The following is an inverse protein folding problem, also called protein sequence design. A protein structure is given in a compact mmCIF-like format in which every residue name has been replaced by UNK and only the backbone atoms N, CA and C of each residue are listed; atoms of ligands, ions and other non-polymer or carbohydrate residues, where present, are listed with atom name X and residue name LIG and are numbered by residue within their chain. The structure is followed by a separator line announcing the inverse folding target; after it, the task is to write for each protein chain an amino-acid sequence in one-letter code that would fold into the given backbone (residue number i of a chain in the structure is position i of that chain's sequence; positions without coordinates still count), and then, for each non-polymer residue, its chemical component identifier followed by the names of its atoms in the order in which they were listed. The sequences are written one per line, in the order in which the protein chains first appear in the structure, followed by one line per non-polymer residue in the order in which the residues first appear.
data_IF_280584690705
#
_entry.id   IF_280584690705
#
_cell.length_a   1.000
_cell.length_b   1.000
_cell.length_c   1.000
_cell.angle_alpha   90.00
_cell.angle_beta   90.00
_cell.angle_gamma   90.00
#
_symmetry.space_group_name_H-M   'P 1'
#
loop_
_entity.id
_entity.type
_entity.pdbx_description
1 polymer ?
#
# COMPACT_ATOMS: atom_id res chain seq x y z
N UNK A 1 49.85 51.24 5.39
CA UNK A 1 48.86 50.18 4.66
C UNK A 1 48.90 49.05 3.70
N UNK A 2 49.21 48.00 4.08
CA UNK A 2 49.11 46.97 3.03
C UNK A 2 48.29 46.17 3.56
N UNK A 3 47.18 45.51 2.18
CA UNK A 3 45.83 45.17 2.29
C UNK A 3 45.93 44.07 2.48
N UNK A 4 44.49 43.89 2.91
CA UNK A 4 43.97 42.47 3.65
C UNK A 4 44.30 40.89 2.48
N UNK A 5 44.26 39.88 2.89
CA UNK A 5 44.44 38.49 2.57
C UNK A 5 42.89 38.16 2.12
N UNK A 6 42.83 37.91 0.79
CA UNK A 6 41.25 37.33 0.62
C UNK A 6 41.05 36.12 1.04
N UNK A 7 40.37 35.34 2.23
CA UNK A 7 40.39 34.00 2.20
C UNK A 7 39.00 33.63 1.58
N UNK A 8 38.79 32.66 0.65
CA UNK A 8 37.95 32.16 -0.21
C UNK A 8 37.65 30.80 0.24
N UNK A 9 35.85 31.33 1.11
CA UNK A 9 35.67 30.06 1.51
C UNK A 9 34.77 29.30 0.69
N UNK A 10 35.02 28.06 0.00
CA UNK A 10 34.42 27.42 -1.17
C UNK A 10 33.66 27.04 -0.06
N UNK A 11 31.91 27.59 -0.37
CA UNK A 11 30.87 26.20 0.16
C UNK A 11 30.38 25.29 -1.21
N UNK A 12 30.64 24.01 -0.32
CA UNK A 12 30.68 22.90 -1.20
C UNK A 12 28.98 22.55 -0.91
N UNK A 13 28.17 22.84 -1.91
CA UNK A 13 26.69 22.09 -2.26
C UNK A 13 26.60 20.74 -2.33
N UNK A 14 26.58 20.09 -1.10
CA UNK A 14 26.44 18.35 -1.17
C UNK A 14 24.83 18.39 -1.32
N UNK A 15 24.74 18.13 -3.09
CA UNK A 15 23.64 17.72 -3.65
C UNK A 15 23.07 16.50 -3.37
N UNK A 16 22.28 16.04 -2.59
CA UNK A 16 22.00 14.33 -2.26
C UNK A 16 21.38 14.36 -3.97
N UNK A 17 22.11 12.79 -3.78
CA UNK A 17 21.64 12.34 -4.89
C UNK A 17 20.77 11.74 -4.68
N UNK A 18 19.16 12.02 -4.78
CA UNK A 18 18.12 11.36 -4.89
C UNK A 18 18.33 10.18 -6.00
N UNK A 19 18.26 8.94 -5.61
CA UNK A 19 17.86 7.59 -6.10
C UNK A 19 16.40 7.28 -6.77
N UNK A 20 16.47 6.50 -7.90
CA UNK A 20 15.36 6.50 -8.64
C UNK A 20 14.11 5.86 -7.62
N UNK A 21 13.29 7.28 -7.60
CA UNK A 21 12.22 6.90 -6.85
C UNK A 21 11.18 5.61 -7.51
N UNK A 22 10.87 4.65 -6.96
CA UNK A 22 10.40 3.79 -7.42
C UNK A 22 9.05 3.80 -7.57
N UNK A 23 8.33 3.25 -9.21
CA UNK A 23 6.79 3.81 -9.34
C UNK A 23 5.90 3.00 -8.38
N UNK A 24 5.10 3.75 -7.61
CA UNK A 24 4.76 3.17 -6.74
C UNK A 24 3.36 2.40 -6.99
N UNK A 25 2.52 0.98 -6.29
CA UNK A 25 1.91 0.43 -7.12
C UNK A 25 0.59 0.77 -6.77
N UNK A 26 -0.08 0.40 -7.77
CA UNK A 26 -1.62 0.79 -7.88
C UNK A 26 -2.60 -0.09 -8.06
N UNK A 27 -3.95 -0.72 -7.87
CA UNK A 27 -4.75 -1.83 -8.00
C UNK A 27 -4.74 -1.89 -9.44
N UNK A 28 -4.79 -3.20 -9.77
CA UNK A 28 -4.14 -3.63 -11.54
C UNK A 28 -5.91 -3.51 -12.15
N UNK A 29 -7.01 -3.36 -10.86
CA UNK A 29 -8.62 -3.63 -11.89
C UNK A 29 -8.69 -2.10 -11.19
N UNK A 30 -8.87 -1.07 -12.08
CA UNK A 30 -9.92 0.03 -12.00
C UNK A 30 -11.20 -0.46 -11.57
N UNK A 31 -11.83 0.13 -10.38
CA UNK A 31 -13.16 0.22 -10.13
C UNK A 31 -13.54 -1.15 -9.38
N UNK A 32 -12.56 -1.54 -8.43
CA UNK A 32 -12.85 -2.70 -8.00
C UNK A 32 -13.85 -2.33 -6.81
N UNK A 33 -14.06 -1.57 -6.64
CA UNK A 33 -15.05 -0.32 -5.27
C UNK A 33 -16.72 -1.05 -5.51
N UNK A 34 -16.85 -1.48 -6.85
CA UNK A 34 -18.19 -1.70 -7.63
C UNK A 34 -18.53 -3.48 -6.89
N UNK A 35 -17.52 -3.83 -6.46
CA UNK A 35 -17.44 -5.18 -6.40
C UNK A 35 -17.37 -5.63 -5.00
N UNK A 36 -16.13 -5.18 -4.60
CA UNK A 36 -16.04 -5.03 -2.71
C UNK A 36 -16.31 -4.13 -1.82
N UNK A 37 -16.59 -3.97 -0.98
CA UNK A 37 -16.37 -3.39 0.19
C UNK A 37 -15.14 -3.86 0.79
N UNK A 38 -14.62 -2.65 1.22
CA UNK A 38 -13.42 -2.67 2.72
C UNK A 38 -14.26 -1.99 3.97
N UNK A 39 -14.05 -2.73 5.34
CA UNK A 39 -14.09 -1.82 6.13
C UNK A 39 -12.27 -2.25 6.88
N UNK A 40 -11.92 -1.10 7.71
CA UNK A 40 -10.17 -1.56 8.16
C UNK A 40 -9.79 -0.44 8.82
N UNK A 41 -8.79 -0.62 10.00
CA UNK A 41 -8.23 0.29 10.53
C UNK A 41 -6.87 -0.44 11.07
N UNK A 42 -6.14 0.95 11.68
CA UNK A 42 -4.87 0.50 11.70
C UNK A 42 -4.71 0.32 13.06
N UNK A 43 -3.82 -0.34 13.36
CA UNK A 43 -2.86 -0.52 15.37
C UNK A 43 -1.69 -0.43 15.06
N UNK A 44 -1.36 -0.89 16.41
CA UNK A 44 -0.17 -1.17 16.74
C UNK A 44 -0.13 -3.07 17.32
N UNK A 45 1.00 -3.63 16.93
CA UNK A 45 0.87 -5.17 16.76
C UNK A 45 2.47 -5.22 17.69
N UNK A 46 2.82 -5.11 19.07
CA UNK A 46 3.77 -5.55 19.42
C UNK A 46 5.21 -4.55 18.85
N UNK A 47 4.61 -3.47 19.33
CA UNK A 47 4.99 -1.73 18.76
C UNK A 47 5.43 -1.57 17.15
N UNK A 48 4.76 -3.19 16.27
CA UNK A 48 5.07 -2.80 14.72
C UNK A 48 3.63 -2.40 14.42
N UNK A 49 3.59 -1.38 13.43
CA UNK A 49 2.12 -0.94 12.57
C UNK A 49 1.79 -2.09 11.67
N UNK A 50 0.39 -1.95 12.27
CA UNK A 50 -0.55 -3.60 11.93
C UNK A 50 -1.81 -2.80 10.95
N UNK A 51 -2.01 -3.18 9.52
CA UNK A 51 -3.68 -2.77 9.19
C UNK A 51 -3.88 -4.02 8.79
N UNK A 52 -5.46 -4.23 9.91
CA UNK A 52 -6.55 -5.25 9.91
C UNK A 52 -8.04 -4.48 9.52
N UNK A 53 -8.45 -5.62 9.04
CA UNK A 53 -10.02 -5.50 8.49
C UNK A 53 -10.44 -6.32 7.93
N UNK A 54 -12.42 -6.10 7.11
CA UNK A 54 -12.44 -7.15 6.98
C UNK A 54 -12.98 -6.64 4.86
N UNK A 55 -12.74 -7.50 3.58
CA UNK A 55 -13.62 -7.59 2.39
C UNK A 55 -14.27 -8.32 2.58
N UNK A 56 -15.57 -7.48 2.12
CA UNK A 56 -16.96 -8.10 1.54
C UNK A 56 -17.07 -8.36 -0.13
N UNK A 57 -17.29 -9.54 -0.39
CA UNK A 57 -17.80 -9.92 -2.01
C UNK A 57 -19.26 -9.22 -1.69
N UNK A 58 -19.13 -7.63 -2.65
CA UNK A 58 -20.75 -7.41 -2.60
C UNK A 58 -21.45 -7.58 -4.31
N UNK A 59 -20.13 -8.68 -4.74
CA UNK A 59 -20.77 -9.06 -5.91
C UNK A 59 -21.91 -10.11 -6.35
N UNK A 60 -22.11 -10.49 -7.37
CA UNK A 60 -23.09 -11.64 -7.68
C UNK A 60 -22.10 -13.18 -7.76
N UNK A 61 -20.73 -12.85 -8.57
CA UNK A 61 -19.87 -14.11 -8.57
C UNK A 61 -18.86 -14.43 -7.00
N UNK A 62 -18.45 -15.40 -7.41
CA UNK A 62 -17.37 -16.07 -6.41
C UNK A 62 -16.28 -15.68 -6.89
N UNK A 63 -14.89 -14.68 -5.97
CA UNK A 63 -13.90 -14.16 -5.91
C UNK A 63 -13.05 -15.14 -5.85
N UNK A 64 -11.47 -15.56 -6.55
CA UNK A 64 -10.76 -16.40 -5.65
C UNK A 64 -9.28 -15.11 -6.07
N UNK A 65 -8.22 -15.59 -5.86
CA UNK A 65 -7.03 -15.10 -5.64
C UNK A 65 -6.96 -13.68 -5.29
N UNK A 66 -7.94 -13.31 -4.22
CA UNK A 66 -8.21 -11.58 -3.99
C UNK A 66 -7.11 -11.15 -2.86
N UNK A 67 -6.17 -9.83 -3.43
CA UNK A 67 -5.35 -9.48 -2.96
C UNK A 67 -5.21 -8.30 -2.50
N UNK A 68 -4.93 -7.55 -1.06
CA UNK A 68 -5.09 -6.61 -0.75
C UNK A 68 -3.60 -5.51 -1.28
N UNK A 69 -3.84 -4.09 -1.61
CA UNK A 69 -2.82 -3.30 -1.54
C UNK A 69 -3.13 -2.46 -0.51
N UNK A 70 -1.59 -2.21 0.94
CA UNK A 70 -1.91 -1.40 1.75
C UNK A 70 -1.14 -0.13 1.41
N UNK A 71 -1.23 1.27 1.52
CA UNK A 71 0.02 2.01 1.43
C UNK A 71 -0.54 2.47 2.85
N UNK A 72 0.89 2.75 3.13
CA UNK A 72 1.41 3.76 3.93
C UNK A 72 1.65 5.17 3.82
N UNK A 73 1.15 6.13 4.02
CA UNK A 73 0.91 7.86 3.71
C UNK A 73 1.88 8.72 4.48
N UNK A 74 2.81 9.43 4.33
CA UNK A 74 3.56 10.17 5.15
C UNK A 74 2.34 11.69 4.78
N UNK A 75 2.61 12.92 5.95
CA UNK A 75 1.77 14.09 5.64
C UNK A 75 1.59 14.86 4.53
N UNK A 76 2.21 14.45 3.75
CA UNK A 76 1.98 15.59 2.31
C UNK A 76 1.18 14.54 1.58
N UNK A 77 1.03 12.97 1.68
CA UNK A 77 0.24 12.17 1.02
C UNK A 77 0.67 11.45 0.49
N UNK A 78 1.96 11.63 0.24
CA UNK A 78 3.55 10.60 -0.18
C UNK A 78 3.38 8.98 0.33
N UNK A 79 3.53 7.96 -0.51
CA UNK A 79 3.80 6.57 -0.18
C UNK A 79 5.17 6.46 0.58
N UNK A 80 4.96 6.19 1.81
CA UNK A 80 6.48 5.87 2.84
C UNK A 80 6.37 4.31 2.58
N UNK A 81 5.59 3.02 2.68
CA UNK A 81 5.78 1.76 2.13
C UNK A 81 4.64 1.51 1.66
N UNK A 82 4.57 0.39 0.92
CA UNK A 82 3.63 -0.52 0.08
C UNK A 82 3.62 -1.81 0.33
N UNK A 83 2.60 -2.67 0.49
CA UNK A 83 2.44 -3.89 0.76
C UNK A 83 1.39 -4.58 0.34
N UNK A 84 1.42 -6.15 -0.47
CA UNK A 84 0.00 -6.81 -1.07
C UNK A 84 0.12 -7.47 -0.18
N UNK A 85 -1.00 -8.30 0.44
CA UNK A 85 -1.65 -9.51 0.63
C UNK A 85 -2.53 -10.50 0.61
N UNK A 86 -2.56 -11.40 0.75
CA UNK A 86 -3.34 -12.37 0.13
C UNK A 86 -4.26 -12.32 1.05
N UNK A 87 -5.47 -13.00 1.06
CA UNK A 87 -6.77 -13.38 1.44
C UNK A 87 -6.68 -14.91 1.89
N UNK A 88 -6.14 -15.31 0.47
CA UNK A 88 -5.70 -16.77 0.95
C UNK A 88 -7.46 -17.83 1.10
N UNK A 89 -8.21 -17.13 0.77
CA UNK A 89 -9.83 -17.58 0.71
C UNK A 89 -10.44 -17.19 -0.70
N UNK A 90 -11.67 -17.57 -0.70
CA UNK A 90 -12.14 -17.95 -2.15
C UNK A 90 -13.71 -17.10 -1.53
N UNK A 91 -13.98 -16.13 -1.79
CA UNK A 91 -15.33 -15.11 -1.61
C UNK A 91 -16.24 -15.24 -2.29
N UNK A 92 -17.32 -16.18 -1.70
CA UNK A 92 -18.49 -16.34 -2.60
C UNK A 92 -19.53 -15.41 -2.11
N UNK A 93 -20.67 -14.48 -3.17
CA UNK A 93 -21.18 -13.63 -3.32
C UNK A 93 -21.93 -13.37 -1.24
N UNK A 94 -22.01 -12.47 -0.75
CA UNK A 94 -22.28 -11.95 0.52
C UNK A 94 -21.21 -12.09 1.59
N UNK A 95 -20.38 -12.97 1.20
CA UNK A 95 -19.22 -13.39 2.15
C UNK A 95 -18.28 -12.24 2.54
N UNK A 96 -17.52 -12.55 3.62
CA UNK A 96 -16.78 -11.74 3.94
C UNK A 96 -15.25 -12.60 4.36
N UNK A 97 -14.00 -11.98 4.30
CA UNK A 97 -13.23 -12.35 4.71
C UNK A 97 -11.70 -11.88 5.57
N UNK A 98 -11.30 -12.23 6.78
CA UNK A 98 -10.67 -11.00 7.99
C UNK A 98 -9.31 -11.00 6.67
N UNK A 99 -8.74 -9.97 7.18
CA UNK A 99 -6.92 -9.95 6.72
C UNK A 99 -6.62 -9.03 7.96
N UNK A 100 -5.16 -9.52 7.92
CA UNK A 100 -3.83 -8.45 8.79
C UNK A 100 -2.83 -8.12 7.69
N UNK A 101 -2.48 -7.15 7.83
CA UNK A 101 -1.23 -6.66 6.96
C UNK A 101 -0.01 -5.86 7.80
N UNK A 102 0.95 -6.50 8.39
CA UNK A 102 2.06 -5.98 9.34
C UNK A 102 2.65 -4.85 8.33
N UNK A 103 3.36 -3.73 8.89
CA UNK A 103 3.91 -2.83 7.88
C UNK A 103 5.29 -2.35 8.95
N UNK A 104 5.88 -3.49 8.54
CA UNK A 104 7.31 -3.28 9.31
C UNK A 104 8.18 -2.04 8.82
N UNK A 105 7.90 -1.99 7.29
CA UNK A 105 9.44 -0.87 6.97
C UNK A 105 8.66 0.27 6.54
N UNK A 106 7.80 0.94 7.56
CA UNK A 106 7.41 1.94 7.81
C UNK A 106 9.13 3.49 8.71
N UNK A 107 9.30 3.92 7.65
CA UNK A 107 10.73 4.68 8.27
C UNK A 107 9.82 5.63 9.49
N UNK A 108 10.81 5.25 10.95
CA UNK A 108 10.64 5.76 11.67
C UNK A 108 10.69 7.73 11.44
N UNK A 109 12.01 7.77 10.46
CA UNK A 109 11.61 9.51 10.31
C UNK A 109 10.51 10.29 9.15
N UNK A 110 10.00 9.06 8.43
CA UNK A 110 8.60 9.28 7.71
C UNK A 110 7.41 8.71 8.35
N UNK A 111 7.11 9.17 9.56
CA UNK A 111 6.50 8.05 10.15
C UNK A 111 4.87 7.99 9.28
N UNK A 112 4.17 6.83 8.93
CA UNK A 112 2.85 7.05 8.11
C UNK A 112 2.11 7.78 8.89
N UNK A 113 1.38 8.67 8.60
CA UNK A 113 0.20 9.30 9.49
C UNK A 113 -1.17 8.72 8.63
N UNK A 114 -1.21 8.41 7.37
CA UNK A 114 -2.93 7.31 7.22
C UNK A 114 -2.33 6.15 6.78
N UNK A 115 -3.33 5.25 6.66
CA UNK A 115 -3.23 3.98 5.79
C UNK A 115 -3.94 4.35 4.30
N UNK A 116 -4.01 3.74 3.66
CA UNK A 116 -4.69 3.54 2.54
C UNK A 116 -5.06 2.26 1.98
N UNK A 117 -6.30 1.38 1.74
CA UNK A 117 -6.39 0.32 1.62
C UNK A 117 -7.48 -0.17 0.51
N UNK A 118 -6.76 -1.04 -0.49
CA UNK A 118 -7.47 -1.45 -1.84
C UNK A 118 -7.48 -3.03 -2.34
N UNK A 119 -8.30 -3.46 -3.13
CA UNK A 119 -8.46 -4.46 -3.91
C UNK A 119 -7.38 -4.34 -4.95
N UNK A 120 -5.86 -5.27 -4.49
CA UNK A 120 -5.17 -4.78 -5.46
C UNK A 120 -5.57 -5.51 -7.00
N UNK A 121 -6.04 -7.11 -6.78
CA UNK A 121 -6.15 -7.94 -8.35
C UNK A 121 -7.54 -9.28 -7.34
N UNK A 122 -8.38 -9.78 -8.14
CA UNK A 122 -8.85 -10.66 -7.68
C UNK A 122 -9.15 -11.59 -9.26
N UNK A 123 -9.61 -12.72 -9.22
CA UNK A 123 -10.36 -13.49 -10.21
C UNK A 123 -11.59 -13.82 -10.42
N UNK A 124 -12.82 -13.87 -10.84
CA UNK A 124 -13.57 -14.64 -10.75
C UNK A 124 -13.46 -16.04 -10.96
N UNK A 125 -14.56 -16.56 -9.91
CA UNK A 125 -14.95 -17.69 -10.06
C UNK A 125 -16.29 -18.02 -11.38
N UNK A 126 -16.09 -18.29 -12.68
CA UNK A 126 -16.89 -18.57 -13.70
C UNK A 126 -17.46 -20.21 -13.23
N UNK A 127 -18.87 -20.35 -13.28
CA UNK A 127 -19.18 -21.57 -13.60
C UNK A 127 -19.61 -22.05 -14.92
N UNK A 128 -18.13 -22.84 -15.08
CA UNK A 128 -18.19 -23.45 -16.54
C UNK A 128 -17.89 -22.77 -17.73
N UNK A 129 -17.31 -23.23 -18.58
CA UNK A 129 -16.36 -23.16 -19.49
C UNK A 129 -15.51 -24.28 -20.15
N UNK A 130 -15.19 -25.25 -19.95
CA UNK A 130 -13.83 -26.05 -20.43
C UNK A 130 -14.52 -26.71 -21.40
N UNK A 131 -15.20 -26.66 -22.71
CA UNK A 131 -14.76 -27.04 -24.28
C UNK A 131 -13.66 -27.50 -24.23
N UNK A 132 -12.93 -28.67 -23.91
CA UNK A 132 -11.51 -29.77 -24.21
C UNK A 132 -12.16 -31.00 -24.52
#
# INVERSE_FOLDING_TARGET
MRALAILAVAVLLAVPAAGPAATPLQPLVAGWEQYFKLDWQSDLRAGQPLVSGHVLNDWGFPARNVRILVDAVDASGGIVDQRIAWLGSTLTPGTRAYFEVPMPHVPSSAAARAYRVSVFAFDWVQSGGDHR
#
